data_IF_012685737818
#
_entry.id   IF_012685737818
#
_cell.length_a   1.000
_cell.length_b   1.000
_cell.length_c   1.000
_cell.angle_alpha   90.00
_cell.angle_beta   90.00
_cell.angle_gamma   90.00
#
_symmetry.space_group_name_H-M   'P 1'
#
loop_
_entity.id
_entity.type
_entity.pdbx_description
1 polymer ?
#
# COMPACT_ATOMS: atom_id res chain seq x y z
N UNK A 1 4.57 -25.31 42.79
CA UNK A 1 3.45 -24.20 43.60
C UNK A 1 3.10 -23.07 42.78
N UNK A 2 3.09 -23.10 41.59
CA UNK A 2 2.21 -22.44 40.66
C UNK A 2 0.89 -22.48 40.03
N UNK A 3 -0.04 -23.19 40.60
CA UNK A 3 -1.14 -23.73 39.76
C UNK A 3 -2.19 -23.11 40.51
N UNK A 4 -2.23 -21.86 41.65
CA UNK A 4 -2.79 -21.14 42.64
C UNK A 4 -3.42 -19.74 41.92
N UNK A 5 -1.90 -19.40 40.87
CA UNK A 5 -1.96 -17.77 40.38
C UNK A 5 -3.12 -17.88 39.16
N UNK A 6 -3.23 -19.05 38.36
CA UNK A 6 -3.84 -18.61 36.95
C UNK A 6 -5.28 -18.89 36.89
N UNK A 7 -5.94 -19.36 38.51
CA UNK A 7 -7.36 -19.50 39.01
C UNK A 7 -8.08 -18.18 39.19
N UNK A 8 -7.22 -17.00 39.56
CA UNK A 8 -8.25 -16.18 40.13
C UNK A 8 -8.18 -15.08 39.22
N UNK A 9 -7.56 -14.73 37.98
CA UNK A 9 -7.47 -14.02 36.83
C UNK A 9 -8.94 -14.28 35.93
N UNK A 10 -9.66 -16.26 35.80
CA UNK A 10 -11.00 -15.89 35.39
C UNK A 10 -12.34 -15.58 35.59
N UNK A 11 -12.23 -15.27 36.96
CA UNK A 11 -13.56 -14.62 37.90
C UNK A 11 -13.45 -13.46 38.19
N UNK A 12 -12.17 -12.23 37.84
CA UNK A 12 -12.10 -11.29 37.42
C UNK A 12 -12.81 -10.22 36.24
N UNK A 13 -13.50 -11.38 35.34
CA UNK A 13 -13.47 -9.92 33.88
C UNK A 13 -15.07 -10.73 33.61
N UNK A 14 -15.56 -11.18 34.09
CA UNK A 14 -17.10 -11.72 33.93
C UNK A 14 -18.09 -10.78 34.74
N UNK A 15 -17.75 -9.44 35.22
CA UNK A 15 -18.29 -8.65 35.83
C UNK A 15 -19.04 -7.24 35.32
N UNK A 16 -18.32 -6.89 34.12
CA UNK A 16 -18.99 -5.60 33.51
C UNK A 16 -20.23 -6.09 31.94
N UNK A 17 -20.91 -6.73 32.21
CA UNK A 17 -22.02 -6.29 31.28
C UNK A 17 -23.49 -6.59 32.28
N UNK A 18 -23.99 -4.95 32.32
CA UNK A 18 -25.03 -4.76 32.83
C UNK A 18 -24.71 -3.21 32.45
N UNK A 19 -25.74 -2.86 31.31
CA UNK A 19 -26.51 -1.86 31.21
C UNK A 19 -27.33 -2.13 29.83
N UNK A 20 -28.28 -2.45 29.81
CA UNK A 20 -29.91 -2.59 28.77
C UNK A 20 -30.21 -1.36 28.59
N UNK A 21 -29.32 -0.61 27.73
CA UNK A 21 -30.62 0.42 27.15
C UNK A 21 -31.16 0.34 26.23
N UNK A 22 -32.66 -0.03 26.52
CA UNK A 22 -33.68 0.24 25.53
C UNK A 22 -33.32 1.94 24.93
N UNK A 23 -32.52 1.90 24.19
CA UNK A 23 -32.67 3.27 22.92
C UNK A 23 -33.22 3.09 21.60
N UNK A 24 -34.72 2.95 21.91
CA UNK A 24 -35.55 3.17 19.94
C UNK A 24 -34.69 4.30 19.76
N UNK A 25 -33.47 4.18 18.51
CA UNK A 25 -32.88 5.20 17.90
C UNK A 25 -32.44 4.30 16.52
N UNK A 26 -33.92 4.97 15.29
CA UNK A 26 -33.81 4.17 14.38
C UNK A 26 -32.84 3.14 13.54
N UNK A 27 -33.72 2.32 13.16
CA UNK A 27 -33.59 1.59 11.75
C UNK A 27 -32.15 2.74 10.92
N UNK A 28 -31.77 2.74 10.60
CA UNK A 28 -30.98 2.64 9.36
C UNK A 28 -31.29 1.87 8.69
N UNK A 29 -32.10 2.26 7.29
CA UNK A 29 -32.59 0.73 6.71
C UNK A 29 -31.38 0.50 5.29
N UNK A 30 -30.96 -0.96 5.99
CA UNK A 30 -30.46 -1.62 5.45
C UNK A 30 -30.21 -1.54 3.35
N UNK A 31 -31.69 -1.35 3.50
CA UNK A 31 -31.90 -0.94 1.66
C UNK A 31 -31.03 0.18 1.20
N UNK A 32 -30.39 0.91 1.93
CA UNK A 32 -29.99 2.16 1.27
C UNK A 32 -28.20 1.91 0.72
N UNK A 33 -27.79 0.93 1.62
CA UNK A 33 -26.53 0.62 1.80
C UNK A 33 -26.18 -0.45 0.53
N UNK A 34 -27.32 -1.49 0.38
CA UNK A 34 -27.23 -2.65 -0.73
C UNK A 34 -27.32 -2.34 -2.16
N UNK A 35 -28.12 -0.99 -2.22
CA UNK A 35 -28.10 -0.41 -3.38
C UNK A 35 -27.37 0.75 -4.10
N UNK A 36 -26.41 0.87 -3.33
CA UNK A 36 -25.17 1.74 -3.69
C UNK A 36 -23.95 0.44 -4.00
N UNK A 37 -23.79 -0.55 -3.09
CA UNK A 37 -23.18 -1.45 -3.43
C UNK A 37 -23.43 -2.13 -4.93
N UNK A 38 -24.68 -2.17 -5.01
CA UNK A 38 -25.19 -3.15 -6.54
C UNK A 38 -24.74 -2.14 -7.27
N UNK A 39 -25.23 -1.05 -7.35
CA UNK A 39 -24.47 -0.06 -8.23
C UNK A 39 -23.11 -0.18 -8.17
N UNK A 40 -22.15 0.39 -7.80
CA UNK A 40 -21.20 0.07 -7.34
C UNK A 40 -20.73 -1.13 -8.16
N UNK A 41 -21.09 -2.10 -7.65
CA UNK A 41 -20.96 -3.86 -8.30
C UNK A 41 -20.55 -3.93 -9.93
N UNK A 42 -21.76 -3.29 -10.29
CA UNK A 42 -22.27 -3.11 -11.89
C UNK A 42 -20.92 -2.08 -12.62
N UNK A 43 -20.72 -1.08 -12.07
CA UNK A 43 -19.41 -0.43 -12.73
C UNK A 43 -18.14 -0.32 -12.55
N UNK A 44 -17.83 -0.93 -11.51
CA UNK A 44 -16.61 -1.15 -11.13
C UNK A 44 -15.89 -2.08 -11.92
N UNK A 45 -15.40 -1.97 -12.82
CA UNK A 45 -14.65 -3.27 -14.16
C UNK A 45 -12.90 -2.54 -13.38
N UNK A 46 -12.12 -3.58 -13.51
CA UNK A 46 -10.75 -3.92 -12.58
C UNK A 46 -10.30 -3.54 -13.69
N UNK A 47 -9.32 -2.34 -13.50
CA UNK A 47 -8.36 -1.68 -14.27
C UNK A 47 -7.23 -2.81 -14.96
N UNK A 48 -6.92 -3.11 -16.02
CA UNK A 48 -6.22 -4.16 -16.63
C UNK A 48 -4.27 -3.24 -16.53
N UNK A 49 -4.16 -4.88 -15.96
CA UNK A 49 -2.43 -4.19 -15.33
C UNK A 49 -1.74 -3.95 -16.19
N UNK A 50 -1.91 -4.21 -17.63
CA UNK A 50 -1.64 -4.02 -19.05
C UNK A 50 -0.97 -2.18 -19.02
N UNK A 51 -2.27 -1.49 -18.76
CA UNK A 51 -2.05 -0.13 -18.70
C UNK A 51 -1.81 0.54 -17.58
N UNK A 52 -1.38 -0.30 -16.22
CA UNK A 52 -0.48 0.24 -15.32
C UNK A 52 0.47 0.34 -15.18
N UNK A 53 0.89 1.56 -14.74
CA UNK A 53 2.97 1.79 -14.84
C UNK A 53 3.45 0.71 -13.51
N UNK A 54 3.78 -0.19 -14.19
CA UNK A 54 4.43 -1.20 -13.74
C UNK A 54 5.38 -0.63 -12.27
N UNK A 55 5.35 -1.23 -11.38
CA UNK A 55 6.16 -0.72 -10.50
C UNK A 55 7.86 -0.80 -9.90
N UNK A 56 7.73 -2.05 -10.38
CA UNK A 56 9.56 -2.59 -10.85
C UNK A 56 9.70 -2.87 -12.23
N UNK A 57 11.02 -2.58 -12.79
CA UNK A 57 11.78 -2.40 -14.26
C UNK A 57 12.79 -2.97 -14.30
N UNK A 58 12.72 -4.40 -15.01
CA UNK A 58 14.48 -4.84 -15.13
C UNK A 58 15.18 -4.12 -16.08
N UNK A 59 16.44 -3.99 -15.79
CA UNK A 59 16.90 -2.63 -16.72
C UNK A 59 18.35 -2.69 -16.70
N UNK A 60 19.27 -2.33 -17.92
CA UNK A 60 20.68 -2.44 -17.59
C UNK A 60 21.16 -1.64 -17.00
N UNK A 61 20.44 -0.91 -16.00
CA UNK A 61 21.31 -0.28 -14.56
C UNK A 61 20.57 -1.29 -13.35
N UNK A 62 20.17 -1.95 -13.56
CA UNK A 62 19.55 -3.10 -12.49
C UNK A 62 17.87 -3.12 -11.66
N UNK A 63 17.42 -3.38 -10.84
CA UNK A 63 16.44 -3.32 -10.50
C UNK A 63 15.74 -1.54 -10.48
N UNK A 64 14.73 -1.28 -10.85
CA UNK A 64 14.36 0.07 -11.05
C UNK A 64 12.77 0.10 -10.32
N UNK A 65 13.24 0.62 -9.14
CA UNK A 65 11.52 0.35 -8.82
C UNK A 65 10.66 2.10 -8.34
N UNK A 66 9.33 1.70 -8.62
CA UNK A 66 8.66 2.83 -8.40
C UNK A 66 6.99 2.80 -7.20
N UNK A 67 6.72 3.89 -7.20
CA UNK A 67 5.29 3.94 -6.65
C UNK A 67 4.64 5.11 -7.10
N UNK A 68 3.27 4.66 -8.38
CA UNK A 68 2.70 5.72 -8.63
C UNK A 68 3.57 6.02 -9.55
N UNK A 69 4.21 5.62 -10.12
CA UNK A 69 5.41 6.39 -11.12
C UNK A 69 6.39 7.22 -10.72
N UNK A 70 6.59 7.61 -9.40
CA UNK A 70 7.56 7.81 -8.30
C UNK A 70 8.77 7.57 -8.51
N UNK A 71 9.73 7.19 -8.77
CA UNK A 71 11.08 6.43 -8.65
C UNK A 71 11.19 6.32 -6.73
N UNK A 72 11.70 5.21 -6.35
CA UNK A 72 12.37 5.34 -4.87
C UNK A 72 13.65 6.02 -4.96
N UNK A 73 14.24 6.88 -3.80
CA UNK A 73 14.88 7.24 -3.60
C UNK A 73 16.60 6.31 -4.60
N UNK A 74 16.29 5.17 -4.19
CA UNK A 74 17.39 4.52 -4.63
C UNK A 74 17.39 4.13 -6.18
N UNK A 75 16.23 4.06 -6.74
CA UNK A 75 15.98 4.47 -8.52
C UNK A 75 16.75 5.46 -8.77
N UNK A 76 16.31 6.71 -7.97
CA UNK A 76 17.18 8.34 -8.46
C UNK A 76 19.14 7.89 -8.29
N UNK A 77 19.02 7.62 -6.77
CA UNK A 77 20.67 7.65 -7.39
C UNK A 77 21.97 6.81 -8.10
N UNK A 78 21.06 5.22 -8.54
CA UNK A 78 21.37 4.66 -10.00
C UNK A 78 21.23 5.33 -11.10
N UNK A 79 19.92 6.23 -11.03
CA UNK A 79 19.77 6.63 -12.47
C UNK A 79 20.76 7.88 -12.78
N UNK A 80 20.96 8.78 -11.67
CA UNK A 80 21.54 9.68 -11.58
C UNK A 80 23.56 9.63 -12.24
N UNK A 81 24.00 8.54 -11.25
CA UNK A 81 25.46 8.34 -11.55
C UNK A 81 25.51 7.24 -12.81
N UNK A 82 24.46 6.70 -13.85
CA UNK A 82 24.44 6.59 -15.03
C UNK A 82 24.45 7.87 -15.56
N UNK A 83 23.96 8.54 -15.88
CA UNK A 83 23.54 9.98 -16.66
C UNK A 83 25.08 10.55 -16.43
N UNK A 84 25.92 10.27 -15.08
CA UNK A 84 27.00 11.04 -14.88
C UNK A 84 28.36 10.57 -15.42
N UNK A 85 28.32 8.88 -15.80
CA UNK A 85 28.81 8.06 -16.32
C UNK A 85 28.71 8.59 -17.83
N UNK A 86 27.72 8.35 -18.66
CA UNK A 86 27.07 8.77 -20.10
C UNK A 86 27.63 10.08 -20.27
N UNK A 87 27.22 11.06 -19.82
CA UNK A 87 28.13 12.46 -19.66
C UNK A 87 29.57 12.78 -20.00
N UNK A 88 29.91 11.64 -18.70
CA UNK A 88 31.63 11.80 -18.53
C UNK A 88 32.97 11.17 -19.78
N UNK A 89 31.78 9.77 -20.36
CA UNK A 89 32.50 9.11 -21.69
C UNK A 89 31.78 10.29 -22.71
N UNK A 90 30.84 10.83 -23.32
CA UNK A 90 30.91 11.99 -23.94
C UNK A 90 31.71 13.10 -23.89
N UNK A 91 32.53 13.46 -22.87
CA UNK A 91 32.88 14.56 -22.73
C UNK A 91 34.56 13.88 -22.87
N UNK A 92 34.75 12.68 -22.58
CA UNK A 92 36.17 12.18 -22.74
C UNK A 92 35.99 12.19 -24.51
N UNK A 93 35.04 11.43 -25.46
CA UNK A 93 35.32 11.60 -26.88
C UNK A 93 35.42 12.30 -27.54
N UNK A 94 34.74 13.74 -26.44
CA UNK A 94 34.84 15.26 -27.53
C UNK A 94 35.74 15.88 -27.13
N UNK A 95 36.88 15.53 -25.85
CA UNK A 95 37.82 15.94 -26.08
C UNK A 95 39.35 15.69 -26.75
N UNK A 96 39.01 14.54 -27.67
CA UNK A 96 39.88 13.92 -28.58
C UNK A 96 39.74 15.26 -29.96
N UNK A 97 41.13 16.04 -30.20
CA UNK A 97 40.89 16.75 -31.39
C UNK A 97 41.16 16.10 -32.79
N UNK A 98 40.04 16.76 -33.19
CA UNK A 98 39.85 15.97 -35.22
C UNK A 98 41.41 15.76 -35.99
#
# INVERSE_FOLDING_TARGET
MKKAIFLTAIAGLLLVTGCQNTNENQAIGTDSQNAFDDILSKYKTDIPTKILTPNHVDSRLGDLEFYDGIPTKATIDKVYDNIDFARGVDVFLNFIPA
#
